data_IF_645454558093
#
_entry.id   IF_645454558093
#
_cell.length_a   1.000
_cell.length_b   1.000
_cell.length_c   1.000
_cell.angle_alpha   90.00
_cell.angle_beta   90.00
_cell.angle_gamma   90.00
#
_symmetry.space_group_name_H-M   'P 1'
#
loop_
_entity.id
_entity.type
_entity.pdbx_description
1 polymer ?
#
# COMPACT_ATOMS: atom_id res chain seq x y z
N UNK A 1 7.19 16.26 -13.25
CA UNK A 1 8.99 15.45 -12.67
C UNK A 1 8.99 15.98 -11.11
N UNK A 2 9.26 14.63 -10.73
CA UNK A 2 9.42 15.09 -8.74
C UNK A 2 11.29 15.88 -9.66
N UNK A 3 11.14 16.66 -8.28
CA UNK A 3 12.19 17.73 -8.11
C UNK A 3 13.03 16.22 -8.65
N UNK A 4 14.61 16.69 -8.93
CA UNK A 4 15.58 15.93 -9.81
C UNK A 4 15.74 15.40 -8.31
N UNK A 5 16.34 13.92 -8.92
CA UNK A 5 16.69 13.01 -7.48
C UNK A 5 18.22 13.31 -7.50
N UNK A 6 18.32 14.18 -6.41
CA UNK A 6 19.30 14.23 -5.36
C UNK A 6 19.33 13.63 -3.81
N UNK A 7 20.03 12.30 -4.08
CA UNK A 7 20.66 12.21 -2.72
C UNK A 7 21.23 12.77 -1.84
N UNK A 8 21.94 13.82 -1.87
CA UNK A 8 21.98 14.99 -0.95
C UNK A 8 21.11 15.73 0.24
N UNK A 9 19.68 16.16 -0.86
CA UNK A 9 19.03 16.46 -0.24
C UNK A 9 17.80 15.96 0.48
N UNK A 10 18.16 14.21 1.29
CA UNK A 10 17.53 13.63 1.09
C UNK A 10 17.54 14.01 3.09
N UNK A 11 18.37 14.59 3.37
CA UNK A 11 18.14 14.57 5.14
C UNK A 11 17.53 16.19 5.55
N UNK A 12 17.61 17.16 4.84
CA UNK A 12 16.82 18.40 4.61
C UNK A 12 15.77 18.30 4.35
N UNK A 13 14.80 17.20 3.24
CA UNK A 13 13.69 17.31 2.99
C UNK A 13 12.88 16.30 3.85
N UNK A 14 14.00 15.10 4.59
CA UNK A 14 13.49 14.75 5.44
C UNK A 14 12.75 15.41 7.26
N UNK A 15 13.88 16.25 7.37
CA UNK A 15 13.70 17.76 7.91
C UNK A 15 12.42 18.11 8.52
N UNK A 16 12.16 18.79 6.91
CA UNK A 16 11.21 19.47 6.76
C UNK A 16 9.75 18.64 7.22
N UNK A 17 10.02 17.37 6.70
CA UNK A 17 8.35 16.58 6.84
C UNK A 17 8.20 16.09 8.51
N UNK A 18 9.83 16.51 9.25
CA UNK A 18 9.37 16.30 10.25
C UNK A 18 9.04 17.21 11.32
N UNK A 19 9.69 18.62 11.22
CA UNK A 19 9.20 20.15 11.08
C UNK A 19 7.69 20.29 11.13
N UNK A 20 7.10 19.78 9.71
CA UNK A 20 5.59 19.75 9.14
C UNK A 20 5.01 19.05 10.33
N UNK A 21 5.15 17.91 10.77
CA UNK A 21 4.08 16.92 11.06
C UNK A 21 4.53 17.68 12.77
N UNK A 22 5.16 17.90 13.27
CA UNK A 22 5.22 18.57 14.65
C UNK A 22 4.69 20.14 14.77
N UNK A 23 4.59 20.73 13.71
CA UNK A 23 3.87 21.83 13.71
C UNK A 23 2.37 21.65 13.93
N UNK A 24 1.54 20.85 12.81
CA UNK A 24 0.35 20.13 12.78
C UNK A 24 -0.10 19.42 13.81
N UNK A 25 0.97 18.66 14.77
CA UNK A 25 0.59 18.05 15.74
C UNK A 25 0.39 18.93 17.25
N UNK A 26 1.17 19.70 17.24
CA UNK A 26 1.44 20.59 18.23
C UNK A 26 0.35 20.92 18.54
N UNK A 27 -0.91 21.76 18.22
CA UNK A 27 -1.69 21.93 19.07
C UNK A 27 -2.85 21.26 19.87
N UNK A 28 -2.46 19.50 19.49
CA UNK A 28 -3.11 18.21 20.25
C UNK A 28 -1.97 17.96 21.18
N UNK A 29 -0.90 18.15 22.03
CA UNK A 29 0.08 18.12 22.47
C UNK A 29 0.70 16.81 22.18
N UNK A 30 1.00 16.76 21.27
CA UNK A 30 1.46 15.78 20.40
C UNK A 30 2.94 15.66 21.33
N UNK A 31 3.68 14.00 21.69
CA UNK A 31 4.91 14.16 21.78
C UNK A 31 5.80 13.92 20.90
N UNK A 32 7.10 14.23 20.73
CA UNK A 32 7.94 14.10 19.95
C UNK A 32 8.33 12.63 19.08
N UNK A 33 7.43 13.10 17.43
CA UNK A 33 7.33 11.57 16.59
C UNK A 33 8.72 10.95 16.69
N UNK A 34 8.72 9.63 16.73
CA UNK A 34 9.32 8.99 16.04
C UNK A 34 9.47 8.80 14.60
N UNK A 35 10.93 8.63 14.41
CA UNK A 35 11.17 8.90 12.86
C UNK A 35 12.07 7.55 11.93
N UNK A 36 10.68 6.86 10.84
CA UNK A 36 11.52 6.15 10.37
C UNK A 36 12.24 6.66 8.89
N UNK A 37 13.50 6.69 8.68
CA UNK A 37 13.95 7.01 7.38
C UNK A 37 13.53 5.86 6.39
N UNK A 38 13.82 6.16 5.32
CA UNK A 38 13.79 5.67 3.86
C UNK A 38 15.29 5.43 3.30
N UNK A 39 15.71 3.61 2.63
CA UNK A 39 16.79 3.65 1.63
C UNK A 39 17.07 5.42 0.78
N UNK A 40 17.83 5.59 0.65
CA UNK A 40 17.90 6.75 -0.48
C UNK A 40 17.75 6.78 -1.68
N UNK A 41 18.03 5.45 -2.15
CA UNK A 41 17.39 4.75 -3.75
C UNK A 41 17.25 3.55 -3.47
N UNK A 42 16.83 2.85 -4.63
CA UNK A 42 16.43 1.95 -4.84
C UNK A 42 15.29 1.07 -3.86
N UNK A 43 14.43 2.19 -3.32
CA UNK A 43 13.16 2.09 -2.06
C UNK A 43 12.15 1.57 -2.87
N UNK A 44 12.17 2.07 -4.19
CA UNK A 44 10.50 2.01 -4.62
C UNK A 44 10.26 0.58 -5.35
N UNK A 45 9.12 -0.59 -4.91
CA UNK A 45 9.13 -1.36 -5.53
C UNK A 45 7.95 -1.40 -6.42
N UNK A 46 7.32 -0.42 -6.49
CA UNK A 46 6.51 -0.35 -8.32
C UNK A 46 7.25 0.99 -8.70
N UNK A 47 6.96 1.06 -10.25
CA UNK A 47 6.38 2.01 -10.89
C UNK A 47 5.83 1.51 -12.43
N UNK A 48 5.68 2.61 -12.78
CA UNK A 48 4.33 2.94 -13.70
C UNK A 48 4.83 3.59 -15.29
N UNK A 49 5.58 2.97 -16.52
CA UNK A 49 6.05 3.62 -17.30
C UNK A 49 4.91 3.86 -18.37
N UNK A 50 4.47 5.00 -19.13
CA UNK A 50 4.52 5.22 -20.41
C UNK A 50 5.20 4.43 -21.71
N UNK A 51 4.90 4.40 -22.85
CA UNK A 51 5.98 3.82 -24.11
C UNK A 51 5.56 5.01 -25.01
N UNK A 52 6.78 5.73 -25.40
CA UNK A 52 6.65 7.19 -26.00
C UNK A 52 7.79 6.33 -27.58
N UNK A 53 7.40 6.90 -28.42
CA UNK A 53 7.96 6.65 -29.67
C UNK A 53 8.78 8.08 -30.59
N UNK A 54 9.83 7.50 -30.25
CA UNK A 54 11.11 8.82 -30.89
C UNK A 54 11.96 8.08 -31.44
N UNK A 55 12.54 8.22 -33.11
CA UNK A 55 13.27 7.75 -33.60
C UNK A 55 13.18 6.62 -34.39
N UNK A 56 11.35 5.66 -34.57
CA UNK A 56 11.44 4.59 -34.52
C UNK A 56 11.29 3.49 -33.65
N UNK A 57 11.72 3.73 -32.34
CA UNK A 57 11.79 3.13 -31.30
C UNK A 57 10.87 3.52 -29.88
N UNK A 58 10.76 2.65 -29.39
CA UNK A 58 9.58 3.03 -27.87
C UNK A 58 10.63 2.72 -26.62
N UNK A 59 10.62 4.06 -26.00
CA UNK A 59 11.18 4.19 -25.25
C UNK A 59 10.16 4.37 -23.90
N UNK A 60 10.66 3.84 -22.31
CA UNK A 60 9.95 3.94 -21.14
C UNK A 60 10.01 6.28 -21.25
N UNK A 61 9.22 6.43 -21.07
CA UNK A 61 8.44 7.36 -20.77
C UNK A 61 7.35 8.03 -19.31
N UNK A 62 8.40 9.03 -18.89
CA UNK A 62 6.86 10.06 -17.68
C UNK A 62 7.12 11.11 -18.35
N UNK A 63 5.48 11.75 -17.43
CA UNK A 63 5.36 13.09 -18.34
C UNK A 63 4.90 13.80 -16.65
N UNK A 64 5.83 15.43 -16.69
CA UNK A 64 5.22 16.07 -15.45
C UNK A 64 3.39 16.34 -15.76
N UNK A 65 2.94 16.61 -14.33
CA UNK A 65 2.04 16.88 -14.00
C UNK A 65 1.05 18.03 -14.80
N UNK A 66 0.15 17.53 -15.80
CA UNK A 66 -0.42 18.66 -16.54
C UNK A 66 0.02 18.56 -17.89
N UNK A 67 1.13 17.74 -18.30
CA UNK A 67 2.10 18.15 -19.13
C UNK A 67 2.03 16.57 -20.35
N UNK A 68 0.71 16.82 -21.05
CA UNK A 68 0.75 15.19 -22.19
C UNK A 68 1.53 15.01 -23.15
N UNK A 69 2.16 16.21 -23.59
CA UNK A 69 3.04 15.94 -24.84
C UNK A 69 4.26 16.09 -24.79
N UNK A 70 4.95 16.38 -24.05
CA UNK A 70 6.47 16.69 -23.21
C UNK A 70 6.95 15.14 -22.34
N UNK A 71 7.16 14.34 -23.37
CA UNK A 71 8.05 13.12 -22.57
C UNK A 71 9.35 13.29 -22.02
N UNK A 72 9.36 12.69 -21.24
CA UNK A 72 10.95 12.59 -20.36
C UNK A 72 11.38 11.32 -20.48
N UNK A 73 12.28 10.83 -21.32
CA UNK A 73 12.75 9.94 -21.69
C UNK A 73 13.24 9.30 -20.34
N UNK A 74 13.33 7.82 -19.77
CA UNK A 74 13.86 7.21 -18.92
C UNK A 74 14.03 5.69 -19.34
N UNK A 75 15.74 5.64 -19.13
CA UNK A 75 16.38 4.54 -19.41
C UNK A 75 16.99 3.83 -18.11
N UNK A 76 17.32 4.85 -16.66
CA UNK A 76 17.10 4.37 -15.79
C UNK A 76 16.30 4.86 -14.50
N UNK A 77 16.01 4.42 -13.81
CA UNK A 77 14.84 5.46 -12.32
C UNK A 77 15.48 4.81 -10.76
N UNK A 78 16.90 5.74 -10.57
CA UNK A 78 17.64 5.65 -9.12
C UNK A 78 16.56 5.62 -7.71
N UNK A 79 15.28 5.78 -8.00
CA UNK A 79 14.27 5.25 -6.63
C UNK A 79 13.67 4.43 -7.22
N UNK A 80 13.74 3.33 -8.12
CA UNK A 80 12.80 2.03 -8.33
C UNK A 80 14.01 0.94 -7.99
N UNK A 81 13.54 0.15 -7.22
CA UNK A 81 14.46 -0.93 -6.71
C UNK A 81 15.26 -1.74 -7.89
N UNK A 82 16.45 -1.77 -7.63
CA UNK A 82 17.18 -2.89 -8.21
C UNK A 82 16.60 -3.44 -9.33
N UNK A 83 15.91 -4.45 -9.20
CA UNK A 83 15.34 -5.34 -9.61
C UNK A 83 14.66 -4.97 -10.57
N UNK A 84 13.70 -3.83 -10.60
CA UNK A 84 12.88 -2.89 -11.99
C UNK A 84 14.55 -2.39 -12.64
N UNK A 85 15.70 -2.10 -12.15
CA UNK A 85 16.35 -1.58 -13.10
C UNK A 85 16.93 -2.37 -13.92
N UNK A 86 17.20 -3.73 -13.09
CA UNK A 86 17.82 -4.69 -14.14
C UNK A 86 16.92 -5.29 -15.14
N UNK A 87 15.59 -5.17 -14.85
CA UNK A 87 14.41 -5.88 -15.70
C UNK A 87 14.12 -4.61 -17.05
N UNK A 88 14.50 -3.26 -16.60
CA UNK A 88 13.80 -2.19 -17.73
C UNK A 88 14.77 -2.26 -18.77
N UNK A 89 15.94 -2.47 -18.99
CA UNK A 89 16.71 -2.70 -20.59
C UNK A 89 16.43 -3.83 -21.40
N UNK A 90 16.52 -5.40 -20.44
CA UNK A 90 16.47 -6.53 -20.57
C UNK A 90 14.68 -6.42 -21.28
N UNK A 91 13.69 -5.75 -20.82
CA UNK A 91 12.25 -6.36 -21.18
C UNK A 91 12.51 -5.18 -22.11
N UNK A 92 12.81 -3.79 -22.48
CA UNK A 92 13.07 -2.95 -23.60
C UNK A 92 13.60 -3.99 -24.60
N UNK A 93 15.42 -4.64 -24.40
CA UNK A 93 15.24 -5.64 -25.70
C UNK A 93 14.58 -6.60 -26.19
N UNK A 94 14.11 -7.20 -25.72
CA UNK A 94 12.78 -7.96 -25.98
C UNK A 94 11.68 -7.41 -26.38
N UNK A 95 11.41 -6.60 -26.36
CA UNK A 95 9.99 -5.67 -27.03
C UNK A 95 10.73 -5.26 -28.58
N UNK A 96 11.82 -4.90 -28.22
CA UNK A 96 12.28 -4.19 -29.88
C UNK A 96 12.60 -5.81 -30.61
N UNK A 97 13.41 -6.53 -30.16
CA UNK A 97 13.24 -7.45 -31.05
C UNK A 97 12.09 -8.59 -31.39
N UNK A 98 10.94 -8.14 -30.54
CA UNK A 98 10.04 -8.64 -31.20
C UNK A 98 8.57 -7.85 -31.70
N UNK A 99 8.41 -8.18 -32.83
CA UNK A 99 6.58 -7.37 -33.08
C UNK A 99 5.61 -7.68 -32.83
N UNK A 100 5.74 -9.09 -31.83
CA UNK A 100 4.27 -9.66 -30.97
C UNK A 100 4.32 -9.28 -30.14
N UNK A 101 5.16 -8.70 -28.94
CA UNK A 101 5.57 -7.88 -27.91
C UNK A 101 5.49 -6.30 -28.41
N UNK A 102 5.75 -5.92 -28.78
CA UNK A 102 6.24 -4.23 -29.35
C UNK A 102 4.69 -3.85 -29.82
N UNK A 103 3.71 -4.52 -30.81
CA UNK A 103 2.56 -4.22 -31.85
C UNK A 103 1.67 -3.08 -30.52
N UNK A 104 1.43 -1.98 -30.66
CA UNK A 104 0.23 -0.94 -29.87
C UNK A 104 0.67 -1.75 -28.41
N UNK A 105 1.93 -1.64 -27.94
CA UNK A 105 2.06 -1.77 -26.43
C UNK A 105 2.92 0.04 -26.47
N UNK A 106 1.77 0.18 -24.91
CA UNK A 106 1.46 1.28 -24.57
C UNK A 106 2.31 2.13 -23.20
N UNK A 107 2.07 0.91 -22.27
CA UNK A 107 2.15 0.90 -21.02
C UNK A 107 2.80 -0.10 -20.66
N UNK A 108 4.14 -0.51 -19.51
CA UNK A 108 4.33 -1.10 -18.46
C UNK A 108 4.29 -0.73 -17.21
N UNK A 109 3.69 -1.85 -16.53
CA UNK A 109 4.19 -1.94 -14.79
C UNK A 109 5.00 -2.48 -14.42
N UNK A 110 5.40 -2.58 -13.33
CA UNK A 110 6.37 -3.35 -12.50
C UNK A 110 6.12 -3.51 -11.05
N UNK A 111 6.14 -4.91 -10.47
CA UNK A 111 5.68 -4.47 -9.18
C UNK A 111 6.69 -5.93 -8.99
N UNK A 112 7.57 -5.40 -7.62
CA UNK A 112 8.75 -5.86 -6.77
C UNK A 112 8.82 -6.04 -6.07
N UNK A 113 9.42 -7.02 -5.07
CA UNK A 113 9.27 -7.59 -3.82
C UNK A 113 10.62 -7.32 -3.03
N UNK A 114 10.76 -7.01 -1.39
CA UNK A 114 11.75 -7.71 -0.89
C UNK A 114 12.05 -8.87 -0.79
N UNK A 115 11.38 -9.76 -1.09
CA UNK A 115 11.55 -11.16 -1.35
C UNK A 115 12.01 -11.58 -2.50
N UNK A 116 12.24 -10.78 -3.48
CA UNK A 116 13.00 -10.63 -4.97
C UNK A 116 12.11 -11.48 -5.86
N UNK A 117 10.46 -11.51 -5.48
CA UNK A 117 9.74 -12.25 -6.72
C UNK A 117 9.59 -10.53 -7.64
N UNK A 118 8.73 -11.03 -8.84
CA UNK A 118 8.48 -9.68 -9.73
C UNK A 118 7.45 -10.06 -10.56
N UNK A 119 6.38 -8.93 -10.63
CA UNK A 119 5.65 -9.51 -11.74
C UNK A 119 5.63 -8.03 -12.68
N UNK A 120 5.14 -8.18 -14.12
CA UNK A 120 5.27 -7.21 -14.87
C UNK A 120 3.93 -7.18 -15.83
N UNK A 121 3.32 -6.14 -15.92
CA UNK A 121 1.99 -6.04 -16.47
C UNK A 121 3.06 -5.58 -18.25
N UNK A 122 2.06 -5.93 -18.83
CA UNK A 122 2.06 -5.09 -20.35
C UNK A 122 0.95 -5.02 -21.06
N UNK A 123 0.62 -3.51 -21.21
CA UNK A 123 -0.89 -2.91 -21.93
C UNK A 123 -0.56 -2.42 -23.03
N UNK A 124 -1.44 -2.92 -23.47
CA UNK A 124 -2.09 -3.02 -24.77
C UNK A 124 -3.07 -2.31 -25.89
N UNK A 125 -3.18 -1.63 -26.74
CA UNK A 125 -4.30 -0.90 -27.43
C UNK A 125 -4.53 -1.82 -28.65
N UNK A 126 -4.43 -3.09 -28.58
CA UNK A 126 -4.40 -4.04 -29.42
C UNK A 126 -5.07 -5.95 -28.83
N UNK A 127 -6.39 -6.61 -29.41
CA UNK A 127 -6.26 -7.83 -29.10
C UNK A 127 -4.82 -8.39 -28.77
N UNK A 128 -4.95 -9.67 -27.59
CA UNK A 128 -3.92 -10.44 -27.35
C UNK A 128 -3.95 -11.79 -28.05
N UNK A 129 -3.01 -12.36 -28.62
CA UNK A 129 -3.53 -13.50 -29.48
C UNK A 129 -1.92 -14.67 -29.00
N UNK A 130 -2.88 -15.85 -29.86
CA UNK A 130 -1.67 -16.89 -29.68
C UNK A 130 0.01 -16.38 -29.61
N UNK A 131 0.07 -15.78 -30.54
CA UNK A 131 1.55 -15.60 -30.78
C UNK A 131 1.77 -13.98 -30.00
N UNK A 132 1.31 -13.56 -29.34
CA UNK A 132 1.60 -12.87 -28.40
C UNK A 132 2.01 -13.27 -27.01
N UNK A 133 1.01 -14.45 -26.56
CA UNK A 133 1.32 -15.75 -25.70
C UNK A 133 2.54 -16.39 -25.61
N UNK A 134 3.23 -16.91 -26.90
CA UNK A 134 4.27 -17.87 -26.93
C UNK A 134 5.22 -16.93 -26.41
N UNK A 135 5.45 -15.65 -27.14
CA UNK A 135 7.09 -15.35 -26.85
C UNK A 135 6.00 -14.17 -25.72
N UNK A 136 5.49 -13.88 -25.14
CA UNK A 136 5.68 -13.54 -23.44
C UNK A 136 5.85 -14.73 -22.69
N UNK A 137 5.27 -16.10 -22.34
CA UNK A 137 5.80 -16.97 -22.23
C UNK A 137 7.87 -17.55 -22.40
N UNK A 138 8.29 -16.85 -23.51
CA UNK A 138 9.50 -17.45 -23.43
C UNK A 138 9.90 -15.73 -22.51
N UNK A 139 9.43 -14.94 -22.68
CA UNK A 139 10.36 -13.84 -22.16
C UNK A 139 10.01 -14.03 -20.48
N UNK A 140 9.13 -14.35 -19.70
CA UNK A 140 8.88 -14.20 -18.51
C UNK A 140 9.49 -15.98 -17.96
N UNK A 141 9.85 -16.44 -18.59
CA UNK A 141 11.49 -17.62 -18.10
C UNK A 141 12.44 -16.99 -18.04
N UNK A 142 12.56 -16.00 -19.26
CA UNK A 142 14.07 -15.33 -19.48
C UNK A 142 14.27 -14.26 -18.48
N UNK A 143 13.30 -13.52 -18.27
CA UNK A 143 13.52 -12.19 -17.03
C UNK A 143 13.11 -13.17 -15.79
N UNK A 144 12.68 -14.07 -15.71
CA UNK A 144 12.19 -14.94 -14.39
C UNK A 144 11.30 -14.01 -13.36
N UNK A 145 10.23 -14.08 -14.58
CA UNK A 145 9.29 -13.26 -13.90
C UNK A 145 7.70 -13.21 -14.12
N UNK A 146 6.78 -13.06 -13.01
CA UNK A 146 5.27 -13.25 -13.38
C UNK A 146 4.98 -12.05 -14.34
N UNK A 147 4.07 -12.90 -15.82
CA UNK A 147 3.85 -11.59 -16.70
C UNK A 147 2.44 -11.45 -16.69
N UNK A 148 1.92 -10.21 -17.13
CA UNK A 148 0.67 -10.03 -17.30
C UNK A 148 0.63 -9.30 -18.76
N UNK A 149 -0.25 -9.53 -19.66
CA UNK A 149 -0.97 -9.34 -20.87
C UNK A 149 -1.98 -8.75 -20.67
N UNK A 150 -2.19 -6.76 -21.06
CA UNK A 150 -3.68 -6.34 -20.77
C UNK A 150 -4.26 -5.70 -21.72
N UNK A 151 -5.23 -6.14 -22.37
CA UNK A 151 -5.44 -5.33 -23.34
C UNK A 151 -7.29 -4.85 -23.02
N UNK A 152 -7.95 -3.87 -23.79
CA UNK A 152 -9.49 -4.33 -23.88
C UNK A 152 -10.11 -5.40 -23.22
N UNK A 153 -10.43 -5.28 -22.29
CA UNK A 153 -11.64 -6.65 -22.08
C UNK A 153 -11.24 -7.55 -21.84
N UNK A 154 -9.24 -8.08 -22.08
CA UNK A 154 -8.82 -9.09 -22.10
C UNK A 154 -7.35 -9.12 -21.35
N UNK A 155 -7.26 -10.27 -20.00
CA UNK A 155 -6.43 -10.08 -19.44
C UNK A 155 -5.59 -11.63 -19.55
N UNK A 156 -4.53 -11.93 -19.82
CA UNK A 156 -3.74 -12.84 -20.00
C UNK A 156 -2.43 -13.20 -19.24
N UNK A 157 -2.98 -13.95 -18.51
CA UNK A 157 -1.78 -14.47 -17.45
C UNK A 157 -0.90 -15.69 -17.35
N UNK A 158 0.89 -15.22 -17.36
CA UNK A 158 1.61 -15.96 -17.01
C UNK A 158 2.38 -16.15 -16.01
N UNK A 159 2.47 -17.68 -15.74
CA UNK A 159 3.01 -17.43 -13.74
C UNK A 159 1.87 -16.98 -13.11
N UNK A 160 2.02 -16.73 -12.84
CA UNK A 160 0.86 -16.28 -11.23
C UNK A 160 0.30 -14.54 -11.60
N UNK A 161 -0.67 -14.25 -10.55
CA UNK A 161 -1.40 -12.76 -10.77
C UNK A 161 -1.34 -12.20 -9.65
N UNK A 162 -0.10 -12.40 -8.79
CA UNK A 162 0.14 -11.74 -7.54
C UNK A 162 1.73 -12.21 -7.73
N UNK A 163 2.77 -11.06 -6.87
CA UNK A 163 3.42 -11.31 -6.53
C UNK A 163 3.55 -11.63 -4.77
N UNK A 164 4.86 -12.46 -4.58
CA UNK A 164 4.95 -12.84 -3.38
C UNK A 164 5.56 -11.84 -2.13
N UNK A 165 5.42 -10.98 -1.31
CA UNK A 165 6.04 -10.18 -0.54
C UNK A 165 6.34 -10.95 1.11
N UNK A 166 7.62 -10.55 1.42
CA UNK A 166 8.13 -11.59 2.97
C UNK A 166 8.07 -9.97 3.54
N UNK A 167 7.53 -9.67 4.36
CA UNK A 167 8.04 -8.42 5.29
C UNK A 167 8.31 -9.06 7.17
N UNK A 168 9.17 -8.82 7.62
CA UNK A 168 9.53 -9.30 8.99
C UNK A 168 9.48 -8.07 9.72
N UNK A 169 8.03 -8.59 11.16
CA UNK A 169 7.88 -7.55 11.96
C UNK A 169 8.15 -8.31 13.33
N UNK A 170 8.96 -7.13 14.22
CA UNK A 170 9.36 -7.93 15.23
C UNK A 170 10.08 -9.61 15.39
N UNK A 171 11.09 -10.26 14.19
CA UNK A 171 11.41 -11.26 14.37
C UNK A 171 10.66 -12.02 13.65
N UNK A 172 9.29 -11.74 13.19
CA UNK A 172 8.44 -13.15 12.44
C UNK A 172 8.11 -12.14 11.15
N UNK A 173 8.43 -13.39 10.08
CA UNK A 173 8.47 -13.46 8.34
C UNK A 173 6.92 -12.95 8.44
N UNK A 174 5.92 -12.36 7.71
CA UNK A 174 4.73 -12.37 7.20
C UNK A 174 4.85 -12.87 5.94
N UNK A 175 4.15 -13.60 5.09
CA UNK A 175 4.22 -13.67 3.46
C UNK A 175 2.78 -12.92 3.47
N UNK A 176 3.01 -12.25 2.22
CA UNK A 176 1.77 -11.63 1.49
C UNK A 176 1.64 -11.39 -0.23
N UNK A 177 0.77 -12.37 -1.02
CA UNK A 177 0.25 -12.12 -1.42
C UNK A 177 -0.01 -10.70 -2.22
N UNK A 178 0.35 -10.25 -3.31
CA UNK A 178 0.47 -8.80 -3.65
C UNK A 178 -0.01 -8.62 -5.19
N UNK A 179 -1.68 -8.78 -5.37
CA UNK A 179 -1.88 -8.90 -6.53
C UNK A 179 -1.53 -8.10 -7.30
N UNK A 180 -1.94 -8.07 -9.18
CA UNK A 180 -1.93 -7.64 -10.31
C UNK A 180 -2.51 -6.15 -10.24
N UNK A 181 -2.49 -4.73 -10.04
CA UNK A 181 -3.36 -3.83 -10.05
C UNK A 181 -3.73 -3.48 -8.48
N UNK A 182 -3.92 -4.15 -7.84
CA UNK A 182 -4.01 -3.80 -6.26
C UNK A 182 -3.44 -2.72 -5.41
N UNK A 183 -3.70 -2.14 -4.25
CA UNK A 183 -2.86 -0.90 -3.96
C UNK A 183 -1.44 -2.11 -2.88
N UNK A 184 -0.32 -1.72 -2.99
CA UNK A 184 1.23 -2.06 -2.11
C UNK A 184 1.41 -0.31 -1.87
N UNK A 185 1.90 -0.96 -0.53
CA UNK A 185 3.26 -0.02 -0.07
C UNK A 185 4.52 -0.03 -1.28
N UNK A 186 4.68 1.27 -1.39
CA UNK A 186 5.77 0.96 -2.87
C UNK A 186 6.87 1.19 -1.85
N UNK A 187 7.10 1.27 -0.83
CA UNK A 187 8.45 1.07 -0.10
C UNK A 187 8.35 0.28 1.31
N UNK A 188 8.73 -1.21 0.92
CA UNK A 188 9.05 -1.66 1.41
C UNK A 188 9.55 -1.80 2.71
N UNK A 189 10.44 -1.20 2.64
CA UNK A 189 11.42 -1.46 3.63
C UNK A 189 10.89 0.01 4.49
N UNK A 190 10.42 0.46 4.44
CA UNK A 190 9.28 1.35 5.53
C UNK A 190 8.41 1.05 5.70
N UNK A 191 7.59 0.13 4.52
CA UNK A 191 6.45 -0.51 5.38
C UNK A 191 6.96 -1.64 6.65
N UNK A 192 8.00 -2.38 6.67
CA UNK A 192 8.34 -3.11 7.67
C UNK A 192 8.58 -2.20 8.72
N UNK A 193 8.77 -0.81 8.43
CA UNK A 193 9.19 0.09 10.15
C UNK A 193 7.68 0.42 10.92
N UNK A 194 6.83 0.62 9.73
CA UNK A 194 5.15 1.08 9.54
C UNK A 194 4.60 -0.06 10.29
N UNK A 195 4.79 -1.42 10.23
CA UNK A 195 4.34 -2.27 10.39
C UNK A 195 4.96 -2.67 12.35
N UNK A 196 6.36 -2.93 11.97
CA UNK A 196 7.00 -3.29 13.33
C UNK A 196 6.32 -2.06 14.74
N UNK A 197 6.19 -0.85 14.03
CA UNK A 197 5.85 0.96 14.52
C UNK A 197 4.19 0.66 15.08
N UNK A 198 3.32 -0.02 14.54
CA UNK A 198 2.16 -0.32 14.85
C UNK A 198 1.88 -1.69 16.08
N UNK A 199 2.96 -2.49 15.49
CA UNK A 199 2.69 -4.04 16.44
C UNK A 199 2.68 -3.49 17.76
N UNK A 200 4.20 -3.04 17.87
CA UNK A 200 4.93 -2.41 19.02
C UNK A 200 4.01 -1.31 20.11
N UNK A 201 3.57 -0.25 18.84
CA UNK A 201 2.27 0.30 19.93
C UNK A 201 0.83 -0.46 19.81
N UNK A 202 0.52 -1.21 19.45
CA UNK A 202 -0.46 -1.96 19.59
C UNK A 202 -0.36 -2.58 21.17
N UNK A 203 1.02 -3.04 21.74
CA UNK A 203 1.02 -4.06 22.23
C UNK A 203 0.64 -5.55 22.65
N UNK A 204 0.38 -5.84 23.41
CA UNK A 204 0.12 -7.38 23.73
C UNK A 204 -1.54 -7.06 24.18
N UNK A 205 -2.82 -7.51 23.99
CA UNK A 205 -3.96 -7.08 24.11
C UNK A 205 -5.26 -8.16 24.45
N UNK A 206 -5.76 -8.26 25.53
CA UNK A 206 -6.79 -9.36 25.96
C UNK A 206 -8.28 -9.14 25.24
N UNK A 207 -8.47 -7.70 24.52
CA UNK A 207 -9.45 -7.04 24.44
C UNK A 207 -9.12 -7.49 22.31
N UNK A 208 -10.23 -7.27 22.11
CA UNK A 208 -10.90 -7.27 20.37
C UNK A 208 -10.51 -6.10 19.48
N UNK A 209 -10.00 -6.29 18.80
CA UNK A 209 -9.40 -5.55 17.42
C UNK A 209 -10.73 -5.08 16.58
N UNK A 210 -10.69 -3.58 16.21
CA UNK A 210 -11.37 -3.59 14.72
C UNK A 210 -11.08 -3.20 13.89
N UNK A 211 -10.84 -3.46 12.82
CA UNK A 211 -9.90 -2.54 11.66
C UNK A 211 -10.58 -2.27 10.39
N UNK A 212 -10.42 -1.04 10.20
CA UNK A 212 -10.95 -0.41 9.04
C UNK A 212 -10.23 -0.43 7.92
N UNK A 213 -10.61 -0.57 6.73
CA UNK A 213 -9.36 -0.60 5.26
C UNK A 213 -8.40 -1.06 5.35
N UNK A 214 -8.64 -2.56 5.63
CA UNK A 214 -7.67 -3.73 5.98
C UNK A 214 -6.93 -3.97 4.99
N UNK A 215 -6.86 -3.69 3.57
CA UNK A 215 -6.36 -4.10 2.25
C UNK A 215 -6.39 -5.56 1.72
N UNK A 216 -4.99 -5.57 2.01
CA UNK A 216 -4.79 -7.01 1.34
C UNK A 216 -4.20 -7.79 3.30
N UNK A 217 -4.83 -6.86 4.00
CA UNK A 217 -4.23 -7.61 5.05
C UNK A 217 -2.76 -7.05 5.77
N UNK A 218 -2.48 -6.00 5.21
CA UNK A 218 -1.00 -5.53 5.58
C UNK A 218 -0.64 -5.57 6.96
N UNK A 219 -1.66 -4.22 7.90
CA UNK A 219 -1.51 -4.26 9.26
C UNK A 219 -2.23 -5.70 9.57
N UNK A 220 -3.24 -6.36 9.54
CA UNK A 220 -4.10 -7.21 9.97
C UNK A 220 -3.35 -8.31 10.38
N UNK A 221 -2.43 -8.71 9.74
CA UNK A 221 -1.61 -9.96 10.03
C UNK A 221 -0.52 -9.96 11.22
N UNK A 222 -0.32 -8.68 11.36
CA UNK A 222 0.68 -8.88 12.85
C UNK A 222 0.23 -8.29 13.61
N UNK A 223 -1.25 -7.19 13.77
CA UNK A 223 -1.88 -6.89 14.52
C UNK A 223 -2.47 -8.22 15.18
N UNK A 224 -3.23 -9.14 14.23
CA UNK A 224 -4.05 -10.17 15.06
C UNK A 224 -3.31 -10.77 16.05
N UNK A 225 -1.96 -10.78 15.74
CA UNK A 225 -0.97 -11.53 17.09
C UNK A 225 -1.09 -11.19 18.02
N UNK A 226 -1.74 -9.97 18.65
CA UNK A 226 -1.45 -9.49 19.60
C UNK A 226 -2.98 -8.99 19.95
N UNK A 227 -4.14 -9.41 19.30
CA UNK A 227 -5.16 -9.18 19.75
C UNK A 227 -6.30 -10.58 20.15
N UNK A 228 -7.28 -10.67 20.81
CA UNK A 228 -7.90 -12.22 21.32
C UNK A 228 -8.40 -12.70 19.64
N UNK A 229 -9.09 -11.43 19.36
CA UNK A 229 -9.89 -11.13 17.98
C UNK A 229 -9.58 -10.58 17.21
N UNK A 230 -9.95 -9.84 15.68
CA UNK A 230 -10.09 -9.50 15.01
C UNK A 230 -11.58 -9.42 14.23
N UNK A 231 -12.54 -8.38 14.07
CA UNK A 231 -12.94 -7.96 12.97
C UNK A 231 -12.40 -6.97 12.50
N UNK A 232 -11.85 -7.43 10.90
CA UNK A 232 -11.70 -6.68 9.63
C UNK A 232 -12.39 -6.24 8.58
N UNK A 233 -12.15 -4.98 8.20
CA UNK A 233 -13.00 -4.81 6.89
C UNK A 233 -12.36 -3.99 5.78
N UNK A 234 -13.26 -4.47 4.43
CA UNK A 234 -12.34 -4.11 3.21
C UNK A 234 -13.44 -3.81 1.89
N UNK A 235 -13.16 -2.47 1.23
CA UNK A 235 -14.61 -2.91 0.00
C UNK A 235 -13.64 -3.44 -1.31
N UNK A 236 -12.60 -3.67 -1.35
CA UNK A 236 -11.76 -4.33 -2.47
C UNK A 236 -12.03 -5.73 -2.64
N UNK A 237 -13.02 -6.25 -3.45
CA UNK A 237 -12.96 -7.62 -3.46
C UNK A 237 -12.21 -8.35 -3.98
N UNK A 238 -10.68 -7.76 -4.39
CA UNK A 238 -9.59 -8.28 -4.93
C UNK A 238 -8.73 -8.37 -3.62
N UNK A 239 -8.90 -7.19 -2.89
CA UNK A 239 -8.02 -7.23 -1.63
C UNK A 239 -8.33 -8.15 -0.24
N UNK A 240 -9.66 -8.16 -0.32
CA UNK A 240 -10.53 -9.27 0.72
C UNK A 240 -9.87 -10.62 0.31
N UNK A 241 -10.39 -11.00 -0.97
CA UNK A 241 -9.22 -12.57 -1.32
C UNK A 241 -8.04 -12.42 -1.41
N UNK A 242 -7.28 -11.72 -1.65
CA UNK A 242 -5.89 -11.39 -0.68
C UNK A 242 -5.50 -11.64 0.41
N UNK A 243 -5.98 -10.73 1.34
CA UNK A 243 -6.33 -11.06 2.85
C UNK A 243 -6.78 -12.09 3.61
N UNK A 244 -7.51 -12.78 2.87
CA UNK A 244 -7.89 -14.18 3.29
C UNK A 244 -6.82 -15.13 2.90
N UNK A 245 -6.37 -14.86 1.32
CA UNK A 245 -5.28 -16.20 1.40
C UNK A 245 -3.85 -15.81 2.20
N UNK A 246 -3.75 -14.54 2.40
CA UNK A 246 -2.75 -14.31 3.45
C UNK A 246 -2.70 -14.19 4.91
N UNK A 247 -4.18 -14.38 5.14
CA UNK A 247 -4.41 -14.85 6.77
C UNK A 247 -3.95 -16.51 6.83
N UNK A 248 -4.34 -17.48 5.92
CA UNK A 248 -4.20 -18.90 5.74
C UNK A 248 -2.72 -19.30 5.91
N UNK A 249 -1.99 -18.65 4.78
CA UNK A 249 -0.70 -18.77 4.27
C UNK A 249 0.36 -18.48 5.67
N UNK A 250 -0.37 -17.62 6.38
CA UNK A 250 0.20 -17.23 7.79
C UNK A 250 0.01 -18.03 9.30
N UNK A 251 -1.03 -18.74 8.61
CA UNK A 251 -1.59 -19.29 10.01
C UNK A 251 -2.42 -18.56 11.07
N UNK A 252 -2.42 -17.25 10.62
CA UNK A 252 -4.12 -16.42 11.69
C UNK A 252 -4.85 -16.61 11.54
N UNK A 253 -5.94 -17.42 12.37
CA UNK A 253 -7.31 -18.09 12.22
C UNK A 253 -7.88 -17.19 13.29
N UNK A 254 -7.69 -15.94 13.96
CA UNK A 254 -8.58 -15.35 15.07
C UNK A 254 -9.10 -14.20 13.98
N UNK A 255 -9.18 -13.81 12.99
CA UNK A 255 -9.82 -12.82 11.90
C UNK A 255 -10.56 -12.84 11.31
N UNK A 256 -11.47 -12.25 11.59
CA UNK A 256 -13.05 -12.41 11.01
C UNK A 256 -13.09 -11.33 9.71
N UNK A 257 -12.83 -11.60 8.60
CA UNK A 257 -12.88 -10.47 7.70
C UNK A 257 -13.93 -10.31 7.01
N UNK A 258 -14.51 -8.97 6.66
CA UNK A 258 -15.74 -8.86 5.97
C UNK A 258 -15.72 -7.44 5.02
N UNK A 259 -15.85 -8.45 4.28
CA UNK A 259 -16.35 -7.14 2.63
C UNK A 259 -17.20 -5.82 3.25
N UNK A 260 -17.14 -5.06 3.82
CA UNK A 260 -17.92 -3.64 4.06
C UNK A 260 -17.08 -2.53 3.88
N UNK A 261 -17.74 -1.51 3.47
CA UNK A 261 -17.07 -0.17 3.66
C UNK A 261 -16.96 0.51 4.89
N UNK A 262 -15.97 1.11 5.39
CA UNK A 262 -15.67 1.26 7.13
C UNK A 262 -17.67 2.05 7.73
N UNK A 263 -18.16 3.13 6.71
CA UNK A 263 -19.31 3.41 6.49
C UNK A 263 -20.70 2.94 6.76
N UNK A 264 -20.47 1.93 6.16
CA UNK A 264 -21.26 0.46 6.39
C UNK A 264 -21.44 -0.08 7.35
N UNK A 265 -20.14 -0.37 8.34
CA UNK A 265 -19.73 -0.97 9.31
C UNK A 265 -20.08 -0.26 10.45
N UNK A 266 -19.94 0.92 10.31
CA UNK A 266 -20.03 2.48 11.19
C UNK A 266 -21.83 2.16 11.61
N UNK A 267 -22.82 2.13 10.18
CA UNK A 267 -24.09 2.16 10.23
C UNK A 267 -24.95 0.82 11.05
N UNK A 268 -23.53 -0.55 10.96
CA UNK A 268 -24.11 -1.64 11.43
C UNK A 268 -24.02 -1.82 12.88
N UNK A 269 -22.74 -0.78 13.28
CA UNK A 269 -22.81 -0.95 14.81
C UNK A 269 -23.38 0.08 15.56
N UNK A 270 -24.29 0.84 15.04
CA UNK A 270 -24.94 2.01 15.35
C UNK A 270 -26.88 1.27 15.36
N UNK A 271 -26.60 0.09 15.07
CA UNK A 271 -28.17 -0.62 14.35
C UNK A 271 -28.96 0.59 13.56
N UNK A 272 -28.15 0.70 12.88
CA UNK A 272 -28.90 2.12 11.89
C UNK A 272 -30.01 1.10 10.60
N UNK A 273 -29.56 -0.12 10.24
CA UNK A 273 -29.88 -0.74 9.28
C UNK A 273 -29.21 -2.59 9.35
N UNK A 274 -29.90 -3.72 8.86
CA UNK A 274 -29.10 -5.05 8.84
C UNK A 274 -28.19 -5.29 6.89
N UNK A 275 -26.72 -5.54 7.65
CA UNK A 275 -26.59 -5.90 6.56
C UNK A 275 -25.80 -7.24 6.44
N UNK A 276 -26.54 -8.34 4.88
CA UNK A 276 -26.58 -9.58 4.94
C UNK A 276 -24.59 -10.16 5.15
N UNK A 277 -24.11 -8.93 4.55
CA UNK A 277 -22.42 -9.87 4.84
C UNK A 277 -21.89 -9.75 6.43
N UNK A 278 -22.82 -8.89 7.14
CA UNK A 278 -22.37 -9.56 8.69
C UNK A 278 -23.83 -11.17 9.01
N UNK A 279 -24.48 -11.43 8.25
CA UNK A 279 -24.98 -12.64 8.68
C UNK A 279 -24.18 -13.45 9.83
N UNK A 280 -24.24 -14.33 10.92
CA UNK A 280 -23.26 -15.11 11.70
C UNK A 280 -22.36 -14.73 12.26
N UNK A 281 -22.28 -13.23 12.19
CA UNK A 281 -21.34 -12.52 13.17
C UNK A 281 -22.52 -11.91 14.06
N UNK A 282 -21.70 -12.13 15.25
CA UNK A 282 -22.35 -11.19 16.40
C UNK A 282 -21.68 -9.94 17.20
N UNK A 283 -21.89 -8.67 16.43
CA UNK A 283 -21.11 -7.88 16.74
C UNK A 283 -21.32 -7.02 18.46
N UNK A 284 -21.81 -7.56 18.77
CA UNK A 284 -22.28 -7.77 20.32
C UNK A 284 -21.21 -8.07 21.02
N UNK A 285 -20.73 -9.92 20.93
CA UNK A 285 -20.32 -10.60 21.55
C UNK A 285 -18.78 -10.21 21.83
N UNK A 286 -17.94 -9.26 20.85
CA UNK A 286 -17.07 -8.68 20.64
C UNK A 286 -16.57 -7.71 21.86
N UNK A 287 -15.39 -7.63 22.87
CA UNK A 287 -15.01 -6.29 23.19
C UNK A 287 -14.07 -5.73 23.12
N UNK A 288 -14.45 -4.71 22.01
CA UNK A 288 -13.27 -4.10 21.02
C UNK A 288 -13.00 -3.03 22.07
N UNK A 289 -11.74 -2.77 22.22
CA UNK A 289 -10.76 -2.11 23.04
C UNK A 289 -9.56 -1.34 22.17
N UNK A 290 -9.38 -2.17 21.23
CA UNK A 290 -8.97 -0.91 19.95
C UNK A 290 -9.21 -0.61 18.48
N UNK A 291 -9.34 0.49 18.26
CA UNK A 291 -9.88 0.29 16.95
C UNK A 291 -8.22 1.05 15.86
N UNK A 292 -7.66 -0.05 14.98
CA UNK A 292 -6.98 0.45 13.72
C UNK A 292 -7.34 0.86 12.61
N UNK A 293 -7.27 2.05 12.45
CA UNK A 293 -7.39 2.36 10.36
C UNK A 293 -6.40 3.20 9.66
N UNK A 294 -6.37 2.92 8.72
CA UNK A 294 -5.31 3.28 7.60
C UNK A 294 -6.31 3.77 6.48
N UNK A 295 -6.76 4.84 6.43
CA UNK A 295 -7.58 5.29 5.48
C UNK A 295 -7.47 6.25 4.20
N UNK A 296 -8.37 6.33 3.36
CA UNK A 296 -7.62 6.65 1.86
C UNK A 296 -7.66 8.21 2.32
N UNK A 297 -6.51 8.69 1.88
CA UNK A 297 -6.19 10.64 1.37
C UNK A 297 -7.41 11.74 2.09
N UNK A 298 -8.68 11.47 1.97
CA UNK A 298 -9.27 12.30 2.42
C UNK A 298 -9.82 12.30 4.45
N UNK A 299 -9.06 10.98 4.71
CA UNK A 299 -9.41 10.83 6.37
C UNK A 299 -10.45 9.54 6.18
N UNK A 300 -11.02 9.53 7.67
CA UNK A 300 -11.69 9.28 8.62
C UNK A 300 -12.81 9.81 7.70
N UNK A 301 -14.15 9.79 7.17
CA UNK A 301 -15.74 10.29 7.53
C UNK A 301 -16.30 10.59 8.57
N UNK A 302 -17.16 11.93 9.09
CA UNK A 302 -17.64 12.08 10.34
C UNK A 302 -18.04 11.12 10.82
N UNK A 303 -19.05 10.20 10.46
CA UNK A 303 -19.64 8.88 11.06
C UNK A 303 -18.75 8.15 11.80
N UNK A 304 -17.41 7.70 10.90
CA UNK A 304 -16.77 6.53 11.09
C UNK A 304 -15.55 7.18 12.49
N UNK A 305 -15.43 9.07 12.30
CA UNK A 305 -14.51 9.47 13.20
C UNK A 305 -15.35 9.29 14.62
N UNK A 306 -16.62 9.60 14.65
CA UNK A 306 -17.66 9.52 15.92
C UNK A 306 -17.66 8.47 16.26
N UNK A 307 -17.54 7.11 15.55
CA UNK A 307 -17.36 5.57 15.89
C UNK A 307 -16.16 5.73 16.77
N UNK A 308 -15.22 5.97 16.17
CA UNK A 308 -13.56 5.82 17.28
C UNK A 308 -14.00 6.22 17.87
N UNK A 309 -14.25 7.17 18.23
CA UNK A 309 -14.78 7.56 20.11
C UNK A 309 -14.81 6.92 20.97
N UNK A 310 -15.67 5.77 20.66
CA UNK A 310 -15.78 4.56 21.64
C UNK A 310 -15.25 3.58 22.35
N UNK A 311 -13.79 3.96 21.34
CA UNK A 311 -12.66 2.84 21.62
C UNK A 311 -11.82 2.86 22.83
N UNK A 312 -11.02 2.64 23.85
CA UNK A 312 -9.95 2.91 24.90
C UNK A 312 -8.71 3.26 23.72
N UNK A 313 -8.64 2.90 22.61
CA UNK A 313 -7.57 3.37 22.16
C UNK A 313 -7.68 2.77 20.11
N UNK A 314 -6.85 3.86 19.77
CA UNK A 314 -7.24 4.53 18.31
C UNK A 314 -5.69 4.07 17.80
N UNK A 315 -5.48 3.48 16.97
CA UNK A 315 -3.83 3.15 16.00
C UNK A 315 -4.28 3.76 14.53
N UNK A 316 -4.05 4.88 14.23
CA UNK A 316 -4.20 5.37 12.95
C UNK A 316 -2.65 5.63 12.21
N UNK A 317 -2.86 5.34 10.69
CA UNK A 317 -1.50 5.56 9.96
C UNK A 317 -2.46 6.32 9.05
N UNK A 318 -1.85 7.67 8.25
CA UNK A 318 -2.01 8.48 7.59
C UNK A 318 -1.22 9.06 6.82
N UNK A 319 -1.84 8.61 5.09
CA UNK A 319 -0.71 9.08 4.32
C UNK A 319 -0.64 10.71 4.08
N UNK A 320 -2.14 11.64 5.09
CA UNK A 320 -2.23 12.73 5.01
C UNK A 320 -2.36 13.54 6.38
N UNK A 321 -1.11 14.56 6.38
CA UNK A 321 -1.07 14.73 7.95
C UNK A 321 -1.83 15.64 8.71
N UNK A 322 -2.82 16.43 7.35
CA UNK A 322 -3.61 17.86 7.35
C UNK A 322 -4.90 16.94 7.69
N UNK A 323 -5.54 16.02 6.86
CA UNK A 323 -6.86 15.10 7.32
C UNK A 323 -6.69 14.50 8.72
N UNK A 324 -5.48 13.90 8.76
CA UNK A 324 -4.95 13.15 10.39
C UNK A 324 -5.42 14.30 11.44
N UNK A 325 -4.68 14.91 11.05
CA UNK A 325 -5.01 16.65 12.12
C UNK A 325 -6.49 16.95 12.70
N UNK A 326 -7.06 17.19 10.85
CA UNK A 326 -8.47 17.51 11.40
C UNK A 326 -9.27 16.38 11.74
N UNK A 327 -8.92 15.07 11.78
CA UNK A 327 -10.14 14.04 12.50
C UNK A 327 -8.99 13.75 13.86
N UNK A 328 -8.08 13.90 14.16
CA UNK A 328 -7.43 14.31 16.04
C UNK A 328 -8.31 15.67 16.79
N UNK A 329 -8.36 17.19 15.65
CA UNK A 329 -9.23 17.91 16.23
C UNK A 329 -10.66 17.57 16.90
N UNK A 330 -11.62 16.70 15.80
CA UNK A 330 -12.71 15.77 16.48
C UNK A 330 -12.88 15.27 17.38
N UNK A 331 -11.88 14.35 17.54
CA UNK A 331 -11.29 13.13 18.91
C UNK A 331 -10.65 14.15 20.03
N UNK A 332 -10.19 14.80 20.11
CA UNK A 332 -8.69 15.64 21.22
C UNK A 332 -9.59 15.82 22.44
N UNK A 333 -10.88 15.81 22.69
CA UNK A 333 -11.56 16.35 23.71
C UNK A 333 -11.94 14.47 23.99
N UNK A 334 -12.06 13.38 24.09
CA UNK A 334 -12.36 12.29 24.57
C UNK A 334 -10.77 11.45 24.66
N UNK A 335 -9.94 11.70 23.51
CA UNK A 335 -8.27 11.23 23.37
C UNK A 335 -7.43 12.06 23.42
N UNK A 336 -6.02 11.44 23.84
CA UNK A 336 -4.77 12.55 23.94
C UNK A 336 -3.97 11.25 22.44
N UNK A 337 -2.83 12.31 22.29
CA UNK A 337 -2.01 11.59 21.21
C UNK A 337 -0.88 10.61 22.61
N UNK A 338 -0.93 9.91 22.39
CA UNK A 338 0.01 8.91 23.29
C UNK A 338 1.62 8.56 22.22
N UNK A 339 1.34 8.47 21.57
CA UNK A 339 2.73 7.97 20.71
C UNK A 339 2.22 8.59 19.12
N UNK A 340 3.57 9.26 18.55
CA UNK A 340 3.60 9.57 16.93
C UNK A 340 4.83 9.03 16.41
N UNK A 341 4.57 9.22 14.79
CA UNK A 341 5.65 8.73 14.19
C UNK A 341 5.71 9.35 12.48
N UNK A 342 6.71 9.61 12.42
CA UNK A 342 6.70 9.49 10.62
C UNK A 342 7.68 8.78 10.23
N UNK A 343 6.93 8.41 9.09
CA UNK A 343 7.88 7.36 8.07
C UNK A 343 7.65 8.21 6.88
N UNK A 344 8.92 7.55 6.33
CA UNK A 344 9.21 8.72 5.08
C UNK A 344 9.13 7.45 4.11
N UNK A 345 8.22 7.14 3.40
CA UNK A 345 7.36 6.33 2.59
C UNK A 345 7.70 6.67 1.35
N UNK A 346 7.37 8.14 0.79
CA UNK A 346 8.13 8.83 0.19
C UNK A 346 9.10 9.75 -0.30
N UNK A 347 10.67 9.32 -0.29
CA UNK A 347 11.59 10.18 -0.37
C UNK A 347 11.59 11.24 -1.60
N UNK A 348 12.13 12.20 -1.13
CA UNK A 348 12.21 13.79 -2.63
C UNK A 348 10.39 13.57 -3.21
N UNK A 349 9.45 14.12 -2.18
CA UNK A 349 8.49 14.35 -2.13
C UNK A 349 7.92 14.99 -1.33
N UNK A 350 6.96 16.03 -1.16
CA UNK A 350 5.79 16.15 -0.07
C UNK A 350 5.42 15.46 0.88
N UNK A 351 5.21 14.29 0.12
CA UNK A 351 4.19 13.10 1.18
C UNK A 351 4.97 12.20 2.51
N UNK A 352 4.02 12.20 2.84
CA UNK A 352 4.84 11.44 3.89
C UNK A 352 3.61 10.67 4.57
N UNK A 353 4.10 9.71 5.65
CA UNK A 353 2.90 8.69 6.22
C UNK A 353 3.39 8.86 7.83
N UNK A 354 2.06 9.16 8.57
CA UNK A 354 1.86 9.11 9.84
C UNK A 354 2.06 8.38 10.63
N UNK A 355 2.12 7.62 11.62
CA UNK A 355 1.37 7.02 12.50
C UNK A 355 1.05 7.81 13.85
N UNK A 356 -0.05 7.86 14.78
CA UNK A 356 -0.47 8.15 15.83
C UNK A 356 -1.48 6.77 16.83
N UNK A 357 -0.79 6.94 18.03
CA UNK A 357 -1.40 6.20 18.82
C UNK A 357 -2.46 6.74 19.84
N UNK A 358 -3.89 7.15 19.77
CA UNK A 358 -4.43 7.72 20.82
C UNK A 358 -4.93 7.34 21.54
N UNK A 359 -5.03 7.50 22.88
CA UNK A 359 -5.71 6.71 24.08
C UNK A 359 -6.83 7.70 25.11
N UNK A 360 -7.71 7.03 25.20
CA UNK A 360 -8.75 7.66 26.26
C UNK A 360 -8.27 8.64 27.21
N UNK A 361 -8.36 9.85 27.78
CA UNK A 361 -8.39 10.70 28.36
C UNK A 361 -9.20 9.92 29.51
#
# INVERSE_FOLDING_TARGET
MSAAFDPSSYATQLDAKVARLRELLAPFGAPEPAVFDSPREHYRLRAEFRLWREDGQRHYAMFAPGEKHKAILIDDFPIASERINDLMPRLKAAWQASEDLSNRLFQVEFLTTLAGDAMVTMCYHRPLDEAWEVAARQLAEELGVNLIGRSKGKRLVIGRDYAVEKLDVAGRVFSYRQPEGAFTQPNGAVNQKMLSWAFDAMGEREDDLLELYCGNGNFTLPLATRARQVLATEISKTSVNAALSNLDENGVDNVRLVRLSAEELTQALNEVRPFRRLEGIDLKSHAFGTVFVDPPRAGMDPDTCELTRRFERILYISCNPETLAANIEQLQDTHRIERCALFDQFPYTHHMESGVLLVRR
#
